data_IF_632318157701
#
_entry.id   IF_632318157701
#
_cell.length_a   1.000
_cell.length_b   1.000
_cell.length_c   1.000
_cell.angle_alpha   90.00
_cell.angle_beta   90.00
_cell.angle_gamma   90.00
#
_symmetry.space_group_name_H-M   'P 1'
#
loop_
_entity.id
_entity.type
_entity.pdbx_description
1 polymer ?
#
# COMPACT_ATOMS: atom_id res chain seq x y z
N UNK A 1 -43.31 -2.12 -39.01
CA UNK A 1 -42.95 -0.86 -38.94
C UNK A 1 -42.96 -1.10 -36.97
N UNK A 2 -41.70 -1.06 -36.79
CA UNK A 2 -41.90 -1.04 -34.84
C UNK A 2 -41.91 0.35 -34.54
N UNK A 3 -42.76 0.88 -33.71
CA UNK A 3 -42.90 2.40 -33.37
C UNK A 3 -41.64 2.62 -32.22
N UNK A 4 -41.00 3.78 -32.41
CA UNK A 4 -40.02 3.96 -31.79
C UNK A 4 -40.65 4.93 -30.38
N UNK A 5 -41.03 4.41 -29.56
CA UNK A 5 -41.32 5.60 -28.47
C UNK A 5 -40.09 6.41 -27.94
N UNK A 6 -40.46 7.45 -27.86
CA UNK A 6 -39.69 8.95 -27.85
C UNK A 6 -39.65 9.04 -26.11
N UNK A 7 -40.10 8.13 -25.79
CA UNK A 7 -40.02 8.37 -23.95
C UNK A 7 -38.56 7.14 -23.39
N UNK A 8 -38.40 6.02 -24.70
CA UNK A 8 -37.28 5.40 -24.22
C UNK A 8 -35.77 6.17 -24.82
N UNK A 9 -35.58 7.17 -26.01
CA UNK A 9 -34.44 8.17 -25.91
C UNK A 9 -34.09 8.49 -24.35
N UNK A 10 -35.00 8.77 -23.69
CA UNK A 10 -34.00 9.92 -22.94
C UNK A 10 -33.58 9.24 -21.68
N UNK A 11 -33.91 8.29 -21.27
CA UNK A 11 -33.99 7.29 -20.60
C UNK A 11 -32.17 6.62 -20.91
N UNK A 12 -31.51 6.81 -22.01
CA UNK A 12 -30.29 6.06 -21.79
C UNK A 12 -29.52 7.04 -21.68
N UNK A 13 -29.50 8.23 -21.97
CA UNK A 13 -28.48 9.46 -22.23
C UNK A 13 -28.30 9.74 -20.59
N UNK A 14 -29.48 9.92 -19.67
CA UNK A 14 -29.11 9.70 -18.47
C UNK A 14 -27.84 8.68 -17.49
N UNK A 15 -28.12 7.48 -18.07
CA UNK A 15 -27.00 6.40 -18.32
C UNK A 15 -25.67 7.14 -18.43
N UNK A 16 -25.60 7.64 -19.23
CA UNK A 16 -24.18 7.96 -19.56
C UNK A 16 -23.45 9.36 -18.96
N UNK A 17 -24.24 10.03 -18.28
CA UNK A 17 -23.76 11.04 -17.57
C UNK A 17 -23.17 10.77 -16.35
N UNK A 18 -23.52 9.21 -15.78
CA UNK A 18 -23.15 9.36 -14.37
C UNK A 18 -21.72 8.63 -14.23
N UNK A 19 -21.27 8.25 -15.88
CA UNK A 19 -20.46 7.42 -15.52
C UNK A 19 -18.45 8.37 -15.89
N UNK A 20 -19.25 9.84 -15.90
CA UNK A 20 -17.61 10.67 -16.23
C UNK A 20 -16.94 11.27 -15.05
N UNK A 21 -17.43 10.91 -13.74
CA UNK A 21 -16.67 11.59 -12.46
C UNK A 21 -16.06 10.93 -11.88
N UNK A 22 -15.05 10.24 -12.46
CA UNK A 22 -13.87 9.46 -12.10
C UNK A 22 -12.47 10.29 -12.09
N UNK A 23 -12.64 11.09 -11.45
CA UNK A 23 -11.33 12.73 -10.71
C UNK A 23 -10.85 11.63 -9.89
N UNK A 24 -10.32 10.90 -9.92
CA UNK A 24 -9.41 10.74 -8.78
C UNK A 24 -8.36 11.92 -8.09
N UNK A 25 -8.98 12.02 -6.93
CA UNK A 25 -8.45 13.19 -5.96
C UNK A 25 -7.62 12.71 -5.86
N UNK A 26 -6.04 13.27 -7.14
CA UNK A 26 -4.83 13.73 -7.00
C UNK A 26 -4.42 14.74 -5.86
N UNK A 27 -4.43 15.06 -4.60
CA UNK A 27 -3.66 16.11 -4.12
C UNK A 27 -2.70 17.22 -5.12
N UNK A 28 -3.33 18.65 -4.82
CA UNK A 28 -2.57 19.08 -5.89
C UNK A 28 -1.18 19.42 -5.91
N UNK A 29 -0.73 19.35 -4.65
CA UNK A 29 1.10 19.00 -4.55
C UNK A 29 1.68 18.04 -5.45
N UNK A 30 0.98 16.98 -5.69
CA UNK A 30 1.46 16.07 -6.55
C UNK A 30 0.56 15.70 -7.83
N UNK A 31 -0.17 16.64 -8.01
CA UNK A 31 -0.54 16.74 -9.66
C UNK A 31 0.28 16.39 -11.02
N UNK A 32 1.81 17.58 -10.24
CA UNK A 32 2.48 17.67 -11.97
C UNK A 32 3.02 16.60 -11.56
N UNK A 33 3.69 15.68 -10.64
CA UNK A 33 3.88 13.89 -10.97
C UNK A 33 3.10 13.16 -11.39
N UNK A 34 1.79 13.48 -11.32
CA UNK A 34 0.89 12.63 -11.94
C UNK A 34 0.64 12.75 -13.48
N UNK A 35 0.57 13.87 -13.67
CA UNK A 35 0.54 14.25 -15.03
C UNK A 35 2.18 14.16 -16.05
N UNK A 36 2.94 13.89 -15.81
CA UNK A 36 4.22 13.40 -16.56
C UNK A 36 3.58 11.83 -17.27
N UNK A 37 4.19 11.59 -18.17
CA UNK A 37 4.20 10.38 -19.38
C UNK A 37 4.72 9.78 -18.17
N UNK A 38 3.97 8.09 -18.12
CA UNK A 38 4.27 6.86 -17.01
C UNK A 38 6.22 6.97 -17.43
N UNK A 39 6.41 6.76 -18.64
CA UNK A 39 8.11 6.57 -18.58
C UNK A 39 9.07 7.94 -17.89
N UNK A 40 8.62 8.65 -17.39
CA UNK A 40 8.90 9.45 -16.83
C UNK A 40 8.68 10.17 -15.85
N UNK A 41 7.76 9.20 -15.00
CA UNK A 41 7.67 9.77 -13.67
C UNK A 41 8.92 8.39 -12.54
N UNK A 42 9.25 7.33 -13.24
CA UNK A 42 10.77 6.65 -12.93
C UNK A 42 11.50 7.55 -12.39
N UNK A 43 11.81 8.46 -13.41
CA UNK A 43 13.23 9.42 -13.05
C UNK A 43 12.80 10.22 -12.28
N UNK A 44 11.28 10.94 -12.24
CA UNK A 44 10.97 11.95 -11.75
C UNK A 44 11.00 11.51 -10.18
N UNK A 45 9.93 10.77 -9.75
CA UNK A 45 10.35 9.85 -8.56
C UNK A 45 11.68 10.63 -7.43
N UNK A 46 12.74 9.58 -8.32
CA UNK A 46 13.80 9.99 -7.46
C UNK A 46 13.95 11.53 -7.46
N UNK A 47 13.47 12.51 -7.54
CA UNK A 47 13.88 13.90 -7.48
C UNK A 47 13.02 14.22 -6.20
N UNK A 48 12.05 13.45 -5.62
CA UNK A 48 10.94 13.61 -4.35
C UNK A 48 11.90 13.35 -3.39
N UNK A 49 11.91 13.91 -1.72
CA UNK A 49 12.28 13.36 -0.83
C UNK A 49 11.51 11.93 -1.00
N UNK A 50 12.03 10.88 0.28
CA UNK A 50 11.87 9.49 0.66
C UNK A 50 10.19 9.64 1.00
N UNK A 51 10.02 10.16 2.37
CA UNK A 51 8.53 10.81 2.83
C UNK A 51 7.81 10.85 1.50
N UNK A 52 8.17 11.92 0.64
CA UNK A 52 6.92 12.26 -0.64
C UNK A 52 6.32 10.84 -1.64
N UNK A 53 8.39 10.04 -1.65
CA UNK A 53 8.25 8.69 -2.21
C UNK A 53 7.26 7.83 -1.76
N UNK A 54 7.18 7.78 -0.44
CA UNK A 54 6.02 6.93 0.01
C UNK A 54 4.63 7.49 -0.26
N UNK A 55 4.36 8.76 -0.62
CA UNK A 55 3.02 9.40 -0.55
C UNK A 55 2.64 9.53 -1.74
N UNK A 56 3.16 9.39 -3.15
CA UNK A 56 2.96 9.15 -4.08
C UNK A 56 2.92 8.04 -4.54
N UNK A 57 3.39 6.87 -3.82
CA UNK A 57 3.18 5.03 -3.73
C UNK A 57 1.64 4.73 -3.19
N UNK A 58 1.53 6.06 -2.00
CA UNK A 58 0.07 5.41 -1.51
C UNK A 58 -1.11 5.86 -2.53
N UNK A 59 -0.83 7.06 -2.95
CA UNK A 59 -1.63 7.97 -4.39
C UNK A 59 -1.96 6.70 -5.05
N UNK A 60 -0.44 6.72 -5.69
CA UNK A 60 -0.23 5.78 -7.24
C UNK A 60 -1.30 4.53 -7.23
N UNK A 61 -1.34 4.21 -5.90
CA UNK A 61 -2.27 2.78 -5.30
C UNK A 61 -3.77 2.73 -5.44
N UNK A 62 -4.18 3.95 -4.80
CA UNK A 62 -5.20 4.20 -5.03
C UNK A 62 -6.07 4.98 -6.51
N UNK A 63 -5.41 5.58 -7.31
CA UNK A 63 -5.69 5.58 -8.51
C UNK A 63 -6.29 4.39 -9.78
N UNK A 64 -7.12 5.07 -10.12
CA UNK A 64 -7.70 3.67 -10.83
C UNK A 64 -7.15 2.74 -12.39
N UNK A 65 -6.13 3.58 -12.29
CA UNK A 65 -4.94 3.06 -13.34
C UNK A 65 -3.50 3.36 -12.92
N UNK A 66 -3.22 2.33 -11.97
CA UNK A 66 -1.67 2.73 -11.75
C UNK A 66 -0.66 2.82 -12.99
N UNK A 67 -0.07 4.28 -12.80
CA UNK A 67 0.77 3.92 -14.25
C UNK A 67 2.08 2.51 -13.56
N UNK A 68 1.92 2.67 -13.04
CA UNK A 68 3.61 1.57 -12.30
C UNK A 68 3.43 1.40 -10.74
N UNK A 69 3.95 0.34 -10.26
CA UNK A 69 4.18 -0.07 -9.17
C UNK A 69 4.95 0.33 -7.92
N UNK A 70 4.93 1.62 -8.27
CA UNK A 70 5.61 2.56 -7.47
C UNK A 70 6.14 2.15 -6.37
N UNK A 71 5.74 0.84 -5.40
CA UNK A 71 6.08 0.85 -4.80
C UNK A 71 7.92 -0.46 -4.59
N UNK A 72 7.93 -0.88 -5.96
CA UNK A 72 9.18 -1.10 -6.53
C UNK A 72 10.59 -0.37 -6.39
N UNK A 73 10.15 0.85 -7.25
CA UNK A 73 11.13 1.94 -7.11
C UNK A 73 11.37 2.65 -5.46
N UNK A 74 10.11 2.77 -4.74
CA UNK A 74 10.27 2.86 -3.31
C UNK A 74 11.18 2.42 -2.69
N UNK A 75 11.05 1.15 -2.96
CA UNK A 75 11.74 0.16 -2.48
C UNK A 75 13.57 -0.04 -2.59
N UNK A 76 13.85 0.45 -3.45
CA UNK A 76 15.06 0.85 -4.01
C UNK A 76 16.01 1.21 -3.11
N UNK A 77 15.16 2.52 -2.32
CA UNK A 77 15.57 2.60 -0.80
C UNK A 77 16.16 2.43 0.09
N UNK A 78 15.90 0.85 0.10
CA UNK A 78 16.24 0.11 1.53
C UNK A 78 16.24 0.52 2.51
N UNK A 79 17.32 0.17 3.35
CA UNK A 79 17.52 0.65 4.51
C UNK A 79 17.38 2.34 5.34
N UNK A 80 17.17 3.21 4.09
CA UNK A 80 16.61 4.72 4.66
C UNK A 80 15.54 4.68 4.61
N UNK A 81 14.58 3.68 3.78
CA UNK A 81 12.92 4.21 4.11
C UNK A 81 12.49 3.08 5.20
N UNK A 82 12.76 2.24 5.10
CA UNK A 82 12.25 1.09 6.38
C UNK A 82 11.85 1.73 7.88
N UNK A 83 12.52 2.73 8.24
CA UNK A 83 12.17 3.61 9.76
C UNK A 83 10.94 4.13 8.91
N UNK A 84 11.13 5.23 7.85
CA UNK A 84 10.08 5.93 7.89
C UNK A 84 8.77 5.23 7.28
N UNK A 85 8.66 4.00 6.59
CA UNK A 85 7.56 3.05 7.11
C UNK A 85 6.86 2.48 8.07
N UNK A 86 7.55 2.05 8.43
CA UNK A 86 7.68 1.33 10.15
C UNK A 86 6.60 2.85 11.00
N UNK A 87 7.19 3.68 10.90
CA UNK A 87 6.20 5.12 11.83
C UNK A 87 5.32 5.25 11.05
N UNK A 88 5.11 5.64 9.54
CA UNK A 88 4.00 5.50 8.82
C UNK A 88 2.90 4.55 9.89
N UNK A 89 3.02 3.34 9.33
CA UNK A 89 2.84 2.25 9.45
C UNK A 89 1.85 1.92 10.58
N UNK A 90 2.72 2.04 11.78
CA UNK A 90 2.47 2.61 12.82
C UNK A 90 0.83 3.10 13.22
N UNK A 91 1.18 4.86 12.73
CA UNK A 91 0.39 5.97 12.48
C UNK A 91 -1.12 5.44 11.86
N UNK A 92 -1.12 4.70 10.76
CA UNK A 92 -2.08 4.45 9.73
C UNK A 92 -3.06 3.41 10.46
N UNK A 93 -4.42 3.54 10.52
CA UNK A 93 -5.29 2.40 10.43
C UNK A 93 -6.24 2.35 9.47
N UNK A 94 -6.46 3.10 8.11
CA UNK A 94 -6.57 3.21 6.92
C UNK A 94 -6.26 1.92 6.42
N UNK A 95 -7.18 1.12 5.69
CA UNK A 95 -6.42 -0.12 5.03
C UNK A 95 -5.97 -0.37 3.17
N UNK A 96 -7.03 0.99 3.09
CA UNK A 96 -6.19 1.54 1.54
C UNK A 96 -4.91 2.38 1.47
N UNK A 97 -4.67 2.72 2.78
CA UNK A 97 -3.51 3.29 2.71
C UNK A 97 -1.92 2.47 3.19
N UNK A 98 -2.45 1.60 4.24
CA UNK A 98 -1.86 0.16 4.92
C UNK A 98 -1.19 -0.58 3.82
N UNK A 99 -2.11 -0.91 3.16
CA UNK A 99 -1.56 -2.48 1.93
C UNK A 99 -0.22 -1.62 0.92
N UNK A 100 -0.16 -0.81 0.42
CA UNK A 100 0.61 -0.25 0.00
C UNK A 100 2.41 -0.12 0.48
N UNK A 101 1.99 0.30 1.69
CA UNK A 101 3.40 0.60 2.87
C UNK A 101 3.71 -0.82 3.12
N UNK A 102 2.58 -1.91 3.80
CA UNK A 102 3.76 -2.96 4.17
C UNK A 102 3.72 -3.57 2.51
N UNK A 103 3.63 -3.98 1.33
CA UNK A 103 3.99 -4.49 0.15
C UNK A 103 4.78 -4.05 0.03
N UNK A 104 5.64 -2.68 -0.06
CA UNK A 104 6.69 -2.32 0.11
C UNK A 104 7.74 -2.69 0.79
N UNK A 105 7.39 -2.70 2.25
CA UNK A 105 8.02 -3.04 3.46
C UNK A 105 8.84 -5.18 3.15
N UNK A 106 7.58 -5.83 2.21
CA UNK A 106 8.04 -6.86 1.40
C UNK A 106 8.71 -7.11 0.64
N UNK A 107 8.85 -6.07 -0.67
CA UNK A 107 9.70 -6.03 -1.15
C UNK A 107 11.14 -5.73 -0.52
N UNK A 108 11.13 -4.25 -0.26
CA UNK A 108 12.50 -4.09 0.42
C UNK A 108 13.03 -5.17 1.09
N UNK A 109 12.34 -5.96 2.37
CA UNK A 109 12.49 -7.36 3.01
C UNK A 109 13.52 -8.15 1.75
N UNK A 110 12.62 -8.52 0.81
CA UNK A 110 12.73 -9.65 -0.13
C UNK A 110 13.95 -9.36 -1.65
N UNK A 111 14.24 -7.53 -1.78
CA UNK A 111 14.87 -7.59 -2.88
C UNK A 111 16.27 -6.27 -2.92
N UNK A 112 16.24 -6.04 -1.41
CA UNK A 112 17.33 -4.41 -1.21
C UNK A 112 17.77 -4.42 0.09
N UNK A 113 16.99 -5.00 0.98
CA UNK A 113 17.18 -4.94 2.55
C UNK A 113 16.63 -6.03 3.18
N UNK A 114 17.26 -6.79 3.55
CA UNK A 114 16.59 -7.81 4.70
C UNK A 114 16.37 -7.31 5.93
N UNK A 115 15.53 -6.11 6.23
CA UNK A 115 15.52 -5.25 7.57
C UNK A 115 14.84 -6.52 8.63
N UNK A 116 13.90 -7.58 8.69
CA UNK A 116 13.84 -8.70 9.23
C UNK A 116 14.37 -9.31 10.33
N UNK A 117 15.91 -9.15 9.71
CA UNK A 117 17.12 -9.56 10.28
C UNK A 117 17.86 -8.17 11.23
N UNK A 118 17.24 -7.38 11.56
CA UNK A 118 17.66 -6.18 12.43
C UNK A 118 16.71 -6.27 13.82
N UNK A 119 16.93 -7.10 14.73
CA UNK A 119 16.24 -6.83 15.90
C UNK A 119 15.84 -5.73 16.42
N UNK A 120 15.87 -4.46 15.81
CA UNK A 120 15.15 -3.16 16.63
C UNK A 120 13.90 -3.00 15.28
N UNK A 121 14.29 -3.37 14.21
CA UNK A 121 12.97 -3.15 13.26
C UNK A 121 11.86 -4.22 13.46
N UNK A 122 12.48 -5.36 13.87
CA UNK A 122 11.39 -6.66 13.60
C UNK A 122 10.47 -6.39 14.99
N UNK A 123 11.45 -6.46 15.77
CA UNK A 123 10.91 -6.00 17.21
C UNK A 123 9.48 -4.43 17.29
N UNK A 124 9.57 -3.90 16.83
CA UNK A 124 8.93 -2.39 16.42
C UNK A 124 7.54 -2.35 15.52
N UNK A 125 8.18 -3.63 14.67
CA UNK A 125 7.29 -3.90 12.99
C UNK A 125 6.16 -5.06 14.23
N UNK A 126 6.70 -5.97 14.66
CA UNK A 126 5.74 -7.11 15.31
C UNK A 126 4.70 -6.06 16.48
N UNK A 127 5.07 -5.36 17.53
CA UNK A 127 4.41 -4.36 18.59
C UNK A 127 3.25 -3.11 17.78
N UNK A 128 3.72 -3.22 16.62
CA UNK A 128 2.63 -2.31 15.73
C UNK A 128 1.36 -3.31 15.38
N UNK A 129 1.65 -4.56 14.96
CA UNK A 129 0.67 -5.62 14.39
C UNK A 129 -0.02 -5.76 15.58
N UNK A 130 0.77 -6.35 16.68
CA UNK A 130 0.12 -6.42 17.54
C UNK A 130 -0.56 -5.50 18.50
N UNK A 131 -0.41 -4.11 18.21
CA UNK A 131 -1.08 -3.25 18.79
C UNK A 131 -2.67 -2.78 17.32
N UNK A 132 -2.49 -3.36 16.10
CA UNK A 132 -3.51 -3.32 15.63
C UNK A 132 -4.94 -4.11 15.69
N UNK A 133 -5.63 -3.54 16.43
CA UNK A 133 -7.02 -4.68 16.83
C UNK A 133 -7.70 -5.15 15.83
N UNK A 134 -7.72 -4.95 14.56
CA UNK A 134 -8.33 -5.39 13.22
C UNK A 134 -7.78 -6.78 12.94
N UNK A 135 -8.46 -7.65 12.99
CA UNK A 135 -7.64 -9.18 12.53
C UNK A 135 -7.81 -8.90 11.20
N UNK A 136 -8.21 -8.50 10.21
CA UNK A 136 -8.25 -8.64 8.92
C UNK A 136 -6.82 -7.70 8.37
N UNK A 137 -6.68 -6.84 9.46
CA UNK A 137 -5.33 -5.88 8.88
C UNK A 137 -4.12 -7.42 9.46
N UNK A 138 -4.45 -7.70 10.54
CA UNK A 138 -3.62 -8.75 11.42
C UNK A 138 -2.86 -9.93 10.26
N UNK A 139 -4.31 -10.05 9.57
CA UNK A 139 -4.14 -11.76 8.65
C UNK A 139 -3.40 -10.94 7.64
N UNK A 140 -3.89 -10.24 6.83
CA UNK A 140 -3.09 -9.33 5.48
C UNK A 140 -1.61 -9.35 5.35
N UNK A 141 -1.32 -8.32 7.06
CA UNK A 141 0.20 -8.47 7.02
C UNK A 141 1.11 -9.48 7.53
N UNK A 142 0.39 -10.02 8.23
CA UNK A 142 1.10 -11.63 8.17
C UNK A 142 0.83 -12.22 6.99
N UNK A 143 -0.13 -12.50 6.27
CA UNK A 143 -0.20 -13.57 4.69
C UNK A 143 1.10 -12.16 4.12
N UNK A 144 1.40 -11.82 4.20
CA UNK A 144 2.51 -10.50 3.10
C UNK A 144 3.94 -11.30 3.42
N UNK A 145 3.78 -11.15 4.62
CA UNK A 145 5.11 -11.62 5.26
C UNK A 145 5.55 -13.10 5.02
N UNK A 146 4.41 -14.18 5.50
CA UNK A 146 4.65 -15.18 5.17
C UNK A 146 4.52 -16.00 3.71
N UNK A 147 4.36 -15.62 2.91
CA UNK A 147 4.57 -15.58 1.65
C UNK A 147 5.75 -15.36 1.11
N UNK A 148 6.57 -14.82 1.97
CA UNK A 148 7.94 -15.07 1.77
C UNK A 148 8.65 -16.13 2.91
N UNK A 149 8.50 -17.14 2.74
CA UNK A 149 9.17 -17.87 3.79
C UNK A 149 10.14 -17.71 4.71
N UNK A 150 10.54 -16.86 5.61
CA UNK A 150 11.84 -16.77 6.18
C UNK A 150 11.16 -15.81 7.14
N UNK A 151 9.84 -16.66 8.62
CA UNK A 151 9.99 -16.69 9.91
C UNK A 151 9.73 -17.88 10.24
N UNK A 152 10.55 -18.63 10.86
CA UNK A 152 10.69 -19.40 12.14
C UNK A 152 9.88 -19.11 13.42
N UNK A 153 10.31 -17.81 13.52
CA UNK A 153 10.28 -17.19 14.65
C UNK A 153 8.65 -16.61 15.33
N UNK A 154 8.12 -16.56 14.48
CA UNK A 154 6.45 -16.03 15.17
C UNK A 154 5.88 -17.07 15.79
N UNK A 155 6.03 -18.36 15.95
CA UNK A 155 5.48 -19.80 16.83
C UNK A 155 6.18 -19.73 17.68
N UNK A 156 6.18 -18.52 18.63
CA UNK A 156 6.17 -19.79 20.19
C UNK A 156 6.25 -18.31 21.37
N UNK A 157 5.14 -17.80 21.68
CA UNK A 157 4.81 -16.52 22.27
C UNK A 157 3.25 -16.58 23.34
N UNK A 158 3.00 -17.75 23.81
CA UNK A 158 2.00 -17.52 24.56
C UNK A 158 2.60 -18.05 26.43
N UNK A 159 2.40 -17.34 27.19
CA UNK A 159 3.56 -17.19 28.22
C UNK A 159 2.32 -18.11 29.52
N UNK A 160 1.03 -18.64 28.80
CA UNK A 160 0.23 -19.56 29.63
C UNK A 160 0.13 -21.10 29.03
N UNK A 161 0.83 -21.98 29.13
CA UNK A 161 0.18 -23.59 29.16
C UNK A 161 1.00 -24.51 29.99
N UNK A 162 1.06 -24.89 31.07
CA UNK A 162 0.98 -25.84 32.08
C UNK A 162 1.96 -26.48 32.14
N UNK A 163 3.46 -26.65 32.92
CA UNK A 163 2.93 -27.24 34.21
C UNK A 163 2.07 -28.48 34.28
N UNK A 164 2.66 -29.66 34.29
CA UNK A 164 1.62 -31.07 35.12
C UNK A 164 2.71 -32.05 35.02
N UNK A 165 2.92 -32.19 36.20
CA UNK A 165 4.08 -33.01 36.91
C UNK A 165 4.49 -34.69 36.04
#
# INVERSE_FOLDING_TARGET
>A
MLSFNKKTCLAVIFVIAIGLGGCSDVPSEYKSFFSLPPGKMEEALSEYSLSQQIDIMIIGWMVPHPPFLFYFEVAKNGEQIVPLLIQRIAETNDMQTLRPMVRCMYEINKRYFEWTRIPSYAEKFNDILSAKTDLMIQKEIKGILDTGKIYPFLHDSSPENQTAS
#
